data_IF_689162578664
#
_entry.id   IF_689162578664
#
_cell.length_a   1.000
_cell.length_b   1.000
_cell.length_c   1.000
_cell.angle_alpha   90.00
_cell.angle_beta   90.00
_cell.angle_gamma   90.00
#
_symmetry.space_group_name_H-M   'P 1'
#
loop_
_entity.id
_entity.type
_entity.pdbx_description
1 polymer ?
#
# COMPACT_ATOMS: atom_id res chain seq x y z
N UNK A 1 16.64 12.46 1.71
CA UNK A 1 16.70 11.58 3.26
C UNK A 1 16.69 10.59 2.63
N UNK A 2 16.76 9.01 2.98
CA UNK A 2 16.45 7.77 3.03
C UNK A 2 15.09 7.61 3.46
N UNK A 3 13.57 7.74 3.33
CA UNK A 3 12.60 7.37 3.96
C UNK A 3 12.95 5.82 4.96
N UNK A 4 13.14 5.67 6.25
CA UNK A 4 13.27 4.52 6.83
C UNK A 4 11.77 4.45 7.35
N UNK A 5 10.99 2.90 7.04
CA UNK A 5 9.93 2.63 7.94
C UNK A 5 10.52 2.68 9.03
N UNK A 6 9.56 3.32 9.89
CA UNK A 6 9.64 3.08 11.43
C UNK A 6 8.62 2.20 12.11
N UNK A 7 8.86 1.22 12.81
CA UNK A 7 8.45 0.29 13.31
C UNK A 7 6.68 0.11 13.90
N UNK A 8 6.64 1.85 14.67
CA UNK A 8 5.43 2.19 14.94
C UNK A 8 4.42 2.21 13.68
N UNK A 9 5.12 2.92 12.64
CA UNK A 9 4.22 3.05 11.28
C UNK A 9 3.68 1.74 10.90
N UNK A 10 4.74 0.71 10.73
CA UNK A 10 4.52 -0.61 10.21
C UNK A 10 3.57 -1.59 10.90
N UNK A 11 3.72 -1.15 12.36
CA UNK A 11 2.26 -1.97 13.70
C UNK A 11 0.93 -1.37 13.45
N UNK A 12 0.79 0.09 13.15
CA UNK A 12 -0.34 0.79 12.88
C UNK A 12 -0.82 -0.17 11.35
N UNK A 13 -0.02 -0.32 10.25
CA UNK A 13 -0.57 -0.38 8.93
C UNK A 13 -1.03 -2.40 9.39
N UNK A 14 -0.40 -2.91 10.51
CA UNK A 14 -0.44 -4.71 10.64
C UNK A 14 -1.84 -3.94 11.38
N UNK A 15 -1.70 -3.39 12.35
CA UNK A 15 -3.20 -3.21 13.33
C UNK A 15 -4.17 -3.19 12.05
N UNK A 16 -4.38 -2.29 11.46
CA UNK A 16 -5.30 -1.41 10.61
C UNK A 16 -5.64 -3.31 9.56
N UNK A 17 -4.62 -3.60 9.19
CA UNK A 17 -5.22 -5.05 8.25
C UNK A 17 -6.10 -6.00 8.76
N UNK A 18 -6.00 -6.07 9.83
CA UNK A 18 -6.44 -6.82 10.88
C UNK A 18 -7.87 -6.53 11.27
N UNK A 19 -8.11 -5.21 11.09
CA UNK A 19 -9.26 -4.56 11.71
C UNK A 19 -10.52 -4.32 10.40
N UNK A 20 -11.51 -5.17 10.62
CA UNK A 20 -12.76 -5.15 9.59
C UNK A 20 -13.53 -4.03 9.51
N UNK A 21 -13.61 -3.35 10.56
CA UNK A 21 -14.47 -1.85 10.75
C UNK A 21 -14.50 -1.03 9.55
N UNK A 22 -13.28 -0.73 9.03
CA UNK A 22 -13.52 0.32 7.52
C UNK A 22 -12.59 -0.75 6.35
N UNK A 23 -13.17 -1.56 5.79
CA UNK A 23 -13.07 -2.65 4.49
C UNK A 23 -11.87 -1.78 3.86
N UNK A 24 -12.53 -0.48 3.38
CA UNK A 24 -11.10 0.01 2.50
C UNK A 24 -9.95 0.39 3.15
N UNK A 25 -9.96 0.81 4.00
CA UNK A 25 -8.31 1.19 4.93
C UNK A 25 -7.57 -0.55 5.52
N UNK A 26 -8.80 -0.95 5.30
CA UNK A 26 -7.94 -2.68 6.27
C UNK A 26 -7.37 -3.08 4.64
N UNK A 27 -7.73 -2.81 3.31
CA UNK A 27 -7.25 -3.63 2.29
C UNK A 27 -6.06 -2.61 1.68
N UNK A 28 -6.23 -1.26 2.09
CA UNK A 28 -5.04 -0.57 1.52
C UNK A 28 -3.73 -0.87 2.61
N UNK A 29 -4.36 -1.34 3.62
CA UNK A 29 -3.02 -1.80 5.09
C UNK A 29 -2.46 -3.12 4.78
N UNK A 30 -3.61 -4.17 4.21
CA UNK A 30 -3.02 -4.96 3.58
C UNK A 30 -1.76 -5.67 2.13
N UNK A 31 -2.31 -4.16 1.52
CA UNK A 31 -1.24 -3.76 0.05
C UNK A 31 -0.32 -3.61 0.49
N UNK A 32 0.21 -2.48 1.00
CA UNK A 32 1.29 -1.71 2.12
C UNK A 32 1.88 -2.62 2.60
N UNK A 33 1.25 -3.71 3.48
CA UNK A 33 2.14 -4.84 4.21
C UNK A 33 2.62 -5.73 3.37
N UNK A 34 1.71 -6.66 2.42
CA UNK A 34 2.20 -7.23 2.01
C UNK A 34 2.94 -7.28 0.96
N UNK A 35 3.31 -6.06 0.16
CA UNK A 35 4.07 -5.56 -0.53
C UNK A 35 5.58 -5.29 0.39
N UNK A 36 5.43 -4.72 1.44
CA UNK A 36 6.80 -4.55 2.18
C UNK A 36 6.87 -6.28 2.57
N UNK A 37 6.21 -6.96 2.93
CA UNK A 37 6.77 -8.23 3.11
C UNK A 37 7.45 -9.26 2.47
N UNK A 38 6.79 -9.02 0.91
CA UNK A 38 7.17 -9.28 -0.50
C UNK A 38 8.33 -8.92 -0.26
N UNK A 39 8.81 -7.92 -0.66
CA UNK A 39 10.52 -7.81 -0.73
C UNK A 39 11.42 -7.73 0.46
N UNK A 40 10.40 -8.04 1.42
CA UNK A 40 11.96 -8.68 2.66
C UNK A 40 12.13 -9.98 2.63
N UNK A 41 10.90 -10.75 2.19
CA UNK A 41 11.58 -11.90 1.99
C UNK A 41 12.00 -12.86 0.84
N UNK A 42 12.57 -11.60 -0.17
CA UNK A 42 13.19 -11.80 -1.41
C UNK A 42 14.95 -11.15 -1.43
N UNK A 43 14.66 -10.83 0.22
CA UNK A 43 15.78 -10.01 0.42
C UNK A 43 16.45 -9.09 -0.57
N UNK A 44 15.76 -8.47 -0.96
CA UNK A 44 15.61 -6.88 -1.98
C UNK A 44 16.30 -5.89 -1.12
N UNK A 45 17.96 -5.54 -1.94
CA UNK A 45 18.45 -4.55 -1.12
C UNK A 45 18.10 -3.49 -0.49
N UNK A 46 17.87 -2.97 0.59
CA UNK A 46 17.58 -0.89 0.60
C UNK A 46 18.68 -0.18 -0.68
N UNK A 47 17.26 0.40 -1.18
CA UNK A 47 17.78 1.07 -2.56
C UNK A 47 17.76 0.33 -3.39
N UNK A 48 17.05 -0.84 -3.93
CA UNK A 48 16.11 -1.42 -4.68
C UNK A 48 15.25 -0.24 -5.30
N UNK A 49 14.46 -0.03 -6.42
CA UNK A 49 13.54 0.02 -7.28
C UNK A 49 12.13 -0.40 -6.62
N UNK A 50 12.26 -1.92 -6.30
CA UNK A 50 11.01 -2.46 -5.38
C UNK A 50 11.07 -2.31 -3.77
N UNK A 51 12.18 -2.11 -3.64
CA UNK A 51 12.36 -2.03 -2.27
C UNK A 51 12.06 -0.25 -2.15
N UNK A 52 12.24 1.01 -2.52
CA UNK A 52 11.77 2.60 -2.12
C UNK A 52 10.31 2.40 -2.62
N UNK A 53 9.81 1.13 -3.72
CA UNK A 53 8.02 1.46 -4.14
C UNK A 53 7.17 0.67 -2.65
N UNK A 54 7.97 0.04 -2.55
CA UNK A 54 7.20 -0.50 -1.13
C UNK A 54 7.38 0.41 -0.26
N UNK A 55 8.28 0.69 0.24
CA UNK A 55 8.15 1.88 1.32
C UNK A 55 7.20 3.21 1.43
N UNK A 56 7.45 3.92 -0.04
CA UNK A 56 6.87 5.27 -0.53
C UNK A 56 4.91 4.35 -0.45
N UNK A 57 4.48 3.18 -0.88
CA UNK A 57 3.36 2.80 -0.63
C UNK A 57 2.97 2.30 1.04
N UNK A 58 3.91 2.28 1.95
CA UNK A 58 3.47 2.04 3.07
C UNK A 58 3.35 3.63 3.62
N UNK A 59 4.68 4.73 3.23
CA UNK A 59 4.59 5.86 3.99
C UNK A 59 3.13 6.22 3.86
N UNK A 60 2.74 6.62 2.50
CA UNK A 60 1.33 7.21 2.11
C UNK A 60 0.36 6.69 2.46
N UNK A 61 0.00 4.79 2.59
CA UNK A 61 -1.05 4.52 3.32
C UNK A 61 -1.07 4.81 4.22
N UNK A 62 0.06 4.56 5.27
CA UNK A 62 0.08 5.13 7.15
C UNK A 62 -0.42 6.66 7.11
N UNK A 63 -0.41 7.32 6.21
CA UNK A 63 -0.58 8.94 5.85
C UNK A 63 -2.54 8.53 6.02
N UNK A 64 -2.88 8.05 5.04
CA UNK A 64 -4.19 7.49 4.57
C UNK A 64 -5.48 7.43 5.92
N UNK A 65 -4.29 6.23 6.55
CA UNK A 65 -4.87 5.76 7.94
C UNK A 65 -4.53 6.47 8.44
N UNK A 66 -3.71 7.09 9.28
CA UNK A 66 -3.99 8.14 10.34
C UNK A 66 -4.64 9.10 10.19
N UNK A 67 -5.30 10.13 8.96
CA UNK A 67 -6.25 10.46 8.88
C UNK A 67 -7.64 10.16 8.85
N UNK A 68 -7.69 9.21 8.58
CA UNK A 68 -9.44 8.55 8.91
C UNK A 68 -9.59 7.00 9.72
N UNK A 69 -8.51 7.39 10.95
CA UNK A 69 -8.66 6.49 11.66
C UNK A 69 -10.02 6.81 12.62
N UNK A 70 -11.24 6.43 12.62
CA UNK A 70 -12.49 7.18 13.25
C UNK A 70 -11.94 7.21 14.53
N UNK A 71 -11.98 8.25 15.00
CA UNK A 71 -12.05 8.95 16.12
C UNK A 71 -13.05 7.81 17.28
N UNK A 72 -12.61 7.57 18.75
CA UNK A 72 -13.34 6.93 19.34
C UNK A 72 -14.43 8.04 19.81
N UNK A 73 -15.39 8.40 19.33
CA UNK A 73 -15.91 9.24 19.17
C UNK A 73 -17.44 7.85 19.70
N UNK A 74 -18.11 7.79 20.60
CA UNK A 74 -18.68 6.97 21.31
C UNK A 74 -20.35 7.15 20.99
N UNK A 75 -20.14 5.91 19.60
CA UNK A 75 -21.73 6.14 19.13
C UNK A 75 -21.75 5.15 17.50
N UNK A 76 -21.44 3.40 17.66
CA UNK A 76 -21.18 3.34 16.29
C UNK A 76 -22.40 2.58 16.15
N UNK A 77 -22.62 3.24 14.95
CA UNK A 77 -23.79 3.30 13.78
C UNK A 77 -23.78 1.99 12.99
N UNK A 78 -23.93 0.51 12.89
CA UNK A 78 -23.08 0.32 11.58
C UNK A 78 -23.38 0.89 10.10
N UNK A 79 -24.12 2.11 9.81
CA UNK A 79 -24.80 1.99 8.88
C UNK A 79 -23.96 3.44 8.38
N UNK A 80 -23.43 4.32 9.47
CA UNK A 80 -22.24 5.19 9.38
C UNK A 80 -20.79 4.57 8.65
N UNK A 81 -20.18 4.05 9.01
CA UNK A 81 -18.74 3.31 8.25
C UNK A 81 -19.15 2.79 6.88
N UNK A 82 -20.89 2.39 6.17
CA UNK A 82 -20.74 1.59 5.00
C UNK A 82 -20.96 3.69 4.04
N UNK A 83 -21.61 5.16 4.81
CA UNK A 83 -21.54 5.73 3.96
C UNK A 83 -20.17 6.54 4.31
N UNK A 84 -19.32 6.35 4.90
CA UNK A 84 -17.84 6.84 4.85
C UNK A 84 -17.01 5.85 3.81
N UNK A 85 -17.22 5.17 3.81
CA UNK A 85 -16.76 3.99 2.99
C UNK A 85 -16.92 4.33 1.53
N UNK A 86 -18.23 4.77 1.12
CA UNK A 86 -18.32 4.78 0.05
C UNK A 86 -17.99 6.33 -0.75
N UNK A 87 -18.34 7.41 0.17
CA UNK A 87 -17.81 8.57 -0.49
C UNK A 87 -16.23 8.84 0.23
N UNK A 88 -15.55 8.56 0.50
CA UNK A 88 -13.93 7.80 0.43
C UNK A 88 -13.91 6.89 -0.64
N UNK A 89 -14.55 5.88 -0.88
CA UNK A 89 -14.26 4.89 -1.98
C UNK A 89 -14.30 5.89 -3.18
N UNK A 90 -15.37 6.56 -3.42
CA UNK A 90 -15.64 7.76 -4.70
C UNK A 90 -14.12 8.78 -5.35
N UNK A 91 -14.16 9.35 -3.91
CA UNK A 91 -13.09 10.29 -3.91
C UNK A 91 -11.56 9.77 -4.12
N UNK A 92 -11.40 8.41 -3.73
CA UNK A 92 -10.17 8.20 -3.36
C UNK A 92 -9.82 6.53 -4.14
N UNK A 93 -10.92 6.79 -5.16
CA UNK A 93 -10.32 5.59 -5.96
C UNK A 93 -9.12 5.65 -6.93
N UNK A 94 -8.25 6.70 -7.08
CA UNK A 94 -7.01 6.56 -7.82
C UNK A 94 -6.23 6.55 -6.83
N UNK A 95 -6.31 6.60 -5.89
CA UNK A 95 -4.72 6.26 -5.04
C UNK A 95 -5.30 4.63 -4.33
N UNK A 96 -6.34 4.11 -3.98
CA UNK A 96 -6.42 2.65 -4.40
C UNK A 96 -5.87 1.89 -5.31
N UNK A 97 -6.28 2.27 -6.27
CA UNK A 97 -6.04 1.39 -7.84
C UNK A 97 -4.46 1.39 -8.01
N UNK A 98 -4.01 2.83 -7.44
CA UNK A 98 -2.55 2.49 -7.52
C UNK A 98 -1.68 1.29 -6.34
N UNK A 99 -2.18 1.64 -5.29
CA UNK A 99 -1.73 0.76 -4.08
C UNK A 99 -1.63 -0.72 -4.50
N UNK A 100 -3.39 -0.64 -5.06
CA UNK A 100 -3.41 -2.40 -5.68
C UNK A 100 -2.52 -2.44 -6.78
N UNK A 101 -2.38 -2.13 -7.86
CA UNK A 101 -1.50 -2.00 -9.06
C UNK A 101 0.01 -2.04 -8.52
N UNK A 102 0.25 -1.40 -7.29
CA UNK A 102 1.76 -1.42 -6.69
C UNK A 102 1.82 -3.69 -6.37
N UNK A 103 0.97 -3.22 -5.32
CA UNK A 103 0.85 -4.56 -4.85
C UNK A 103 1.38 -5.64 -5.48
N UNK A 104 0.04 -6.06 -6.52
CA UNK A 104 0.17 -6.95 -7.62
C UNK A 104 1.29 -7.17 -8.40
N UNK A 105 1.92 -5.44 -8.83
CA UNK A 105 3.44 -5.31 -9.67
C UNK A 105 4.10 -6.11 -8.73
N UNK A 106 4.63 -5.66 -7.29
CA UNK A 106 5.50 -6.28 -6.42
C UNK A 106 5.12 -7.88 -6.60
N UNK A 107 3.92 -8.42 -6.17
CA UNK A 107 3.75 -9.58 -5.92
C UNK A 107 3.76 -10.68 -7.14
N UNK A 108 3.59 -10.51 -8.38
CA UNK A 108 3.96 -10.61 -9.91
C UNK A 108 5.04 -11.27 -10.06
N UNK A 109 6.23 -9.91 -9.71
CA UNK A 109 7.44 -10.11 -10.01
C UNK A 109 7.72 -11.38 -8.98
N UNK A 110 7.42 -11.24 -7.69
CA UNK A 110 8.00 -12.68 -6.98
C UNK A 110 7.76 -13.91 -7.02
N UNK A 111 6.40 -13.60 -6.96
CA UNK A 111 5.50 -15.08 -7.57
C UNK A 111 6.31 -15.88 -9.33
N UNK A 112 6.61 -14.75 -10.02
CA UNK A 112 7.50 -15.41 -10.73
C UNK A 112 8.81 -15.83 -10.48
N UNK A 113 9.76 -15.09 -9.61
CA UNK A 113 10.44 -15.16 -9.07
C UNK A 113 10.94 -16.54 -8.63
N UNK A 114 9.73 -16.76 -7.81
CA UNK A 114 9.46 -18.93 -7.92
C UNK A 114 9.74 -19.43 -9.06
N UNK A 115 8.92 -19.49 -9.93
CA UNK A 115 9.33 -19.93 -10.65
C UNK A 115 10.83 -19.80 -12.19
N UNK A 116 11.69 -18.62 -11.45
CA UNK A 116 12.70 -18.49 -11.94
C UNK A 116 13.79 -19.05 -11.15
N UNK A 117 13.21 -19.73 -10.29
CA UNK A 117 14.07 -20.92 -9.15
C UNK A 117 13.92 -22.01 -9.60
N UNK A 118 13.01 -22.06 -10.72
CA UNK A 118 12.57 -23.12 -11.53
C UNK A 118 13.67 -23.36 -12.88
N UNK A 119 14.86 -22.67 -13.04
CA UNK A 119 15.38 -22.57 -14.03
C UNK A 119 14.79 -22.27 -15.03
N UNK A 120 14.13 -20.57 -15.23
CA UNK A 120 13.41 -19.82 -15.89
C UNK A 120 13.99 -18.42 -15.76
N UNK A 121 14.76 -17.55 -16.51
CA UNK A 121 15.54 -16.20 -16.40
C UNK A 121 14.77 -15.11 -15.55
N UNK A 122 15.74 -13.98 -15.03
CA UNK A 122 15.45 -13.14 -14.35
C UNK A 122 14.69 -12.05 -15.55
N UNK A 123 13.28 -11.86 -14.78
CA UNK A 123 13.09 -10.90 -15.77
C UNK A 123 13.55 -9.38 -15.36
N UNK A 124 14.24 -8.28 -15.91
CA UNK A 124 14.97 -7.19 -15.86
C UNK A 124 13.75 -6.20 -15.39
N UNK A 125 14.70 -5.00 -14.40
CA UNK A 125 13.79 -4.33 -13.78
C UNK A 125 13.02 -3.54 -14.69
N UNK A 126 11.78 -3.40 -14.55
CA UNK A 126 10.84 -2.34 -15.79
C UNK A 126 10.87 -1.06 -14.68
N UNK A 127 12.13 -0.42 -14.82
CA UNK A 127 12.54 1.02 -14.39
C UNK A 127 11.28 2.06 -14.67
N UNK A 128 10.75 1.59 -15.77
CA UNK A 128 9.43 2.76 -16.47
C UNK A 128 8.14 2.55 -15.77
N UNK A 129 7.83 1.15 -15.84
CA UNK A 129 6.58 0.75 -14.98
C UNK A 129 6.94 1.49 -13.36
N UNK A 130 7.92 0.84 -12.86
CA UNK A 130 8.30 1.59 -11.36
C UNK A 130 7.94 2.73 -11.29
N UNK A 131 8.56 3.87 -12.30
CA UNK A 131 8.31 5.55 -12.30
C UNK A 131 7.19 5.51 -12.18
N UNK A 132 6.85 4.88 -13.62
CA UNK A 132 4.38 5.26 -13.68
C UNK A 132 3.80 4.66 -12.43
N UNK A 133 4.01 3.81 -11.72
CA UNK A 133 3.62 3.49 -10.40
C UNK A 133 3.55 4.36 -9.09
N UNK A 134 5.01 4.89 -8.85
CA UNK A 134 5.34 5.53 -8.02
C UNK A 134 4.67 7.22 -8.49
N UNK A 135 4.96 7.43 -9.60
CA UNK A 135 3.59 8.93 -9.88
C UNK A 135 2.65 9.33 -9.83
N UNK A 136 1.86 7.55 -10.58
CA UNK A 136 0.03 7.76 -9.89
C UNK A 136 0.15 7.37 -8.21
N UNK A 137 0.50 6.71 -8.06
CA UNK A 137 0.37 6.74 -5.96
C UNK A 137 0.71 7.98 -5.71
N UNK A 138 1.09 8.55 -6.42
CA UNK A 138 1.77 10.34 -5.52
C UNK A 138 0.57 10.97 -6.02
N UNK A 139 0.23 11.09 -7.36
CA UNK A 139 -1.20 11.87 -8.13
C UNK A 139 -2.35 11.01 -7.06
N UNK A 140 -2.58 9.85 -6.98
CA UNK A 140 -3.64 9.56 -6.17
C UNK A 140 -3.79 10.29 -5.19
N UNK A 141 -2.54 10.16 -4.81
CA UNK A 141 -2.13 10.60 -2.42
C UNK A 141 -2.85 12.33 -2.58
N UNK A 142 -1.92 13.08 -3.75
CA UNK A 142 -2.11 14.38 -3.94
C UNK A 142 -3.68 15.32 -3.85
N UNK A 143 -4.30 13.89 -4.82
CA UNK A 143 -5.77 14.45 -5.13
C UNK A 143 -6.34 13.94 -3.45
N UNK A 144 -6.07 13.19 -2.47
CA UNK A 144 -6.62 13.29 -1.70
C UNK A 144 -6.21 14.48 -0.19
N UNK A 145 -5.17 15.30 -0.62
CA UNK A 145 -4.66 16.24 0.69
C UNK A 145 -5.86 17.78 0.45
N UNK A 146 -6.50 17.26 -0.60
CA UNK A 146 -7.07 18.73 -1.83
C UNK A 146 -8.18 19.30 -1.25
N UNK A 147 -9.15 18.00 -0.50
CA UNK A 147 -10.08 18.43 0.74
C UNK A 147 -10.08 18.57 2.11
#
# INVERSE_FOLDING_TARGET
MAVELTASKLALLQNTSQDPTIRYLQNLAIYACSAYEAVLEHGEKPGSPHYLLALDLCEKVHQVVSVHQPYPTEVRTPMGGEFMTSCLRVQQMGFRDAAEDIHRFIQKRYKKNLLVRMGRSMLGIDSRAIRKLAARLREGYDQLQID
#
